data_IF_301980482630
#
_entry.id   IF_301980482630
#
_cell.length_a   1.000
_cell.length_b   1.000
_cell.length_c   1.000
_cell.angle_alpha   90.00
_cell.angle_beta   90.00
_cell.angle_gamma   90.00
#
_symmetry.space_group_name_H-M   'P 1'
#
loop_
_entity.id
_entity.type
_entity.pdbx_description
1 polymer ?
#
# COMPACT_ATOMS: atom_id res chain seq x y z
N UNK A 1 9.67 22.52 8.33
CA UNK A 1 9.32 22.08 7.02
C UNK A 1 8.51 20.65 7.16
N UNK A 2 7.21 20.90 6.53
CA UNK A 2 6.80 19.12 6.66
C UNK A 2 7.53 18.64 5.34
N UNK A 3 7.63 17.09 5.27
CA UNK A 3 7.94 16.73 4.54
C UNK A 3 6.87 16.18 3.41
N UNK A 4 6.71 16.22 2.67
CA UNK A 4 5.64 15.71 0.71
C UNK A 4 5.04 14.51 1.65
N UNK A 5 3.61 14.12 1.46
CA UNK A 5 3.25 13.32 1.55
C UNK A 5 3.27 12.57 0.32
N UNK A 6 3.10 11.35 0.61
CA UNK A 6 3.17 9.91 -0.26
C UNK A 6 1.92 9.43 -0.78
N UNK A 7 1.81 9.12 -1.49
CA UNK A 7 0.27 8.80 -2.15
C UNK A 7 0.34 7.19 -2.87
N UNK A 8 0.30 6.24 -2.34
CA UNK A 8 0.68 4.97 -2.81
C UNK A 8 -0.64 4.31 -2.99
N UNK A 9 -0.88 4.28 -4.83
CA UNK A 9 -1.72 3.43 -5.39
C UNK A 9 -1.78 2.09 -5.43
N UNK A 10 -3.19 0.90 -4.93
CA UNK A 10 -2.75 -0.35 -4.98
C UNK A 10 -4.05 -1.21 -5.75
N UNK A 11 -3.42 -2.13 -5.90
CA UNK A 11 -4.82 -2.95 -6.77
C UNK A 11 -4.41 -4.75 -6.10
N UNK A 12 -4.40 -5.31 -7.07
CA UNK A 12 -4.44 -6.99 -7.22
C UNK A 12 -2.98 -7.73 -7.19
N UNK A 13 -2.45 -6.86 -6.41
CA UNK A 13 -0.76 -7.56 -6.22
C UNK A 13 -0.41 -7.25 -4.81
N UNK A 14 -0.90 -8.21 -4.17
CA UNK A 14 -0.73 -8.56 -2.54
C UNK A 14 1.17 -8.27 -2.43
N UNK A 15 1.54 -9.36 -2.79
CA UNK A 15 3.40 -9.49 -2.67
C UNK A 15 3.74 -8.16 -3.13
N UNK A 16 3.56 -7.70 -3.99
CA UNK A 16 4.54 -6.53 -4.62
C UNK A 16 3.82 -5.37 -3.83
N UNK A 17 2.88 -5.07 -2.99
CA UNK A 17 2.37 -4.04 -2.12
C UNK A 17 3.07 -3.96 -0.63
N UNK A 18 3.24 -4.91 -0.50
CA UNK A 18 4.11 -5.42 0.75
C UNK A 18 5.75 -4.77 0.98
N UNK A 19 5.86 -5.93 -0.32
CA UNK A 19 7.54 -5.39 -0.50
C UNK A 19 7.77 -4.09 -0.61
N UNK A 20 6.89 -3.00 -1.54
CA UNK A 20 6.91 -1.43 -1.36
C UNK A 20 6.61 -0.78 0.38
N UNK A 21 5.78 -1.53 1.29
CA UNK A 21 5.73 -0.98 2.09
C UNK A 21 6.98 -1.58 3.00
N UNK A 22 7.55 -2.47 3.29
CA UNK A 22 8.62 -2.31 3.58
C UNK A 22 10.04 -1.51 3.00
N UNK A 23 9.48 -1.48 1.59
CA UNK A 23 10.80 -0.57 1.54
C UNK A 23 10.66 0.37 2.05
N UNK A 24 9.34 1.36 1.70
CA UNK A 24 9.04 2.85 2.07
C UNK A 24 9.20 3.03 3.55
N UNK A 25 8.95 1.67 4.75
CA UNK A 25 9.14 1.73 6.23
C UNK A 25 10.77 1.65 6.33
N UNK A 26 11.67 1.33 5.11
CA UNK A 26 13.45 1.81 5.61
C UNK A 26 13.45 2.65 5.08
N UNK A 27 13.11 3.62 4.44
CA UNK A 27 13.75 5.07 4.25
C UNK A 27 14.10 5.81 5.54
N UNK A 28 15.29 6.39 5.17
CA UNK A 28 16.25 7.68 6.30
C UNK A 28 14.71 8.27 6.71
N UNK A 29 13.82 8.53 6.31
CA UNK A 29 12.24 10.00 6.47
C UNK A 29 11.63 9.04 6.46
N UNK A 30 11.18 7.47 6.75
CA UNK A 30 10.01 6.91 6.52
C UNK A 30 9.33 7.62 8.17
N UNK A 31 9.19 7.84 8.84
CA UNK A 31 8.72 8.06 10.28
C UNK A 31 7.88 9.82 10.26
N UNK A 32 8.79 10.35 9.36
CA UNK A 32 8.01 11.83 9.64
C UNK A 32 7.56 11.86 7.85
N UNK A 33 7.27 11.24 7.08
CA UNK A 33 6.24 10.90 5.75
C UNK A 33 5.06 10.80 6.32
N UNK A 34 4.32 11.50 5.70
CA UNK A 34 2.82 10.82 6.20
C UNK A 34 2.18 9.97 4.38
N UNK A 35 2.20 9.03 4.63
CA UNK A 35 1.78 7.95 3.56
C UNK A 35 0.62 7.91 3.63
N UNK A 36 -0.51 7.82 2.62
CA UNK A 36 -2.09 7.66 2.74
C UNK A 36 -1.82 6.25 1.55
N UNK A 37 -2.74 5.27 1.38
CA UNK A 37 -2.61 4.07 0.46
C UNK A 37 -4.13 4.29 -0.30
N UNK A 38 -4.47 4.03 -1.18
CA UNK A 38 -5.79 3.91 -1.71
C UNK A 38 -5.52 2.88 -2.07
N UNK A 39 -6.51 1.88 -2.15
CA UNK A 39 -6.70 0.94 -2.48
C UNK A 39 -8.07 0.45 -3.52
N UNK A 40 -7.83 0.31 -4.78
CA UNK A 40 -9.23 -0.21 -5.80
C UNK A 40 -9.92 -0.94 -5.53
N UNK A 41 -11.21 -1.11 -5.77
CA UNK A 41 -11.84 -1.65 -5.27
C UNK A 41 -12.07 -2.94 -7.16
N UNK A 42 -12.26 -4.46 -6.41
CA UNK A 42 -12.06 -5.50 -7.82
C UNK A 42 -13.18 -5.32 -8.85
N UNK A 43 -12.44 -5.55 -9.80
CA UNK A 43 -13.20 -5.15 -11.30
C UNK A 43 -13.67 -6.14 -11.94
N UNK A 44 -13.20 -7.25 -11.24
CA UNK A 44 -14.36 -8.59 -11.39
C UNK A 44 -14.04 -9.36 -10.36
N UNK A 45 -14.94 -10.73 -10.27
CA UNK A 45 -14.76 -11.26 -9.61
C UNK A 45 -13.67 -11.93 -9.05
N UNK A 46 -13.15 -12.56 -10.02
CA UNK A 46 -11.69 -13.05 -10.37
C UNK A 46 -10.86 -12.34 -9.41
N UNK A 47 -10.86 -11.01 -9.53
CA UNK A 47 -9.86 -9.88 -8.76
C UNK A 47 -10.01 -9.85 -7.26
N UNK A 48 -11.50 -10.23 -6.76
CA UNK A 48 -11.67 -9.83 -5.32
C UNK A 48 -11.22 -10.20 -4.70
N UNK A 49 -10.84 -11.95 -4.54
CA UNK A 49 -9.40 -12.57 -3.60
C UNK A 49 -8.34 -11.71 -3.87
N UNK A 50 -7.69 -11.45 -4.32
CA UNK A 50 -6.23 -10.54 -4.52
C UNK A 50 -6.29 -9.43 -3.73
N UNK A 51 -7.55 -8.52 -4.52
CA UNK A 51 -7.57 -7.31 -3.73
C UNK A 51 -8.11 -6.81 -2.12
N UNK A 52 -8.63 -7.98 -2.17
CA UNK A 52 -9.36 -8.60 -0.41
C UNK A 52 -8.34 -8.39 0.24
N UNK A 53 -6.46 -9.72 -0.21
CA UNK A 53 -5.22 -10.07 0.10
C UNK A 53 -4.24 -8.45 0.00
N UNK A 54 -4.66 -7.77 -0.58
CA UNK A 54 -3.88 -6.07 -0.95
C UNK A 54 -4.69 -5.55 0.30
N UNK A 55 -5.91 -5.37 1.08
CA UNK A 55 -6.08 -4.50 1.47
C UNK A 55 -5.49 -5.26 3.21
N UNK A 56 -5.85 -6.95 3.17
CA UNK A 56 -5.03 -7.11 4.20
C UNK A 56 -3.89 -7.09 4.57
N UNK A 57 -2.49 -6.91 3.46
CA UNK A 57 -1.36 -6.43 3.60
C UNK A 57 -1.55 -5.15 4.38
N UNK A 58 -1.93 -4.02 3.72
CA UNK A 58 -2.18 -3.01 4.34
C UNK A 58 -2.41 -2.36 5.45
N UNK A 59 -3.48 -3.26 6.06
CA UNK A 59 -4.21 -3.06 7.59
C UNK A 59 -3.17 -3.81 8.10
N UNK A 60 -2.26 -4.73 8.19
CA UNK A 60 -1.29 -5.33 8.56
C UNK A 60 0.23 -4.36 9.15
N UNK A 61 0.18 -3.43 8.20
CA UNK A 61 1.41 -2.39 8.78
C UNK A 61 1.39 -1.46 10.12
#
# INVERSE_FOLDING_TARGET
>A
MSLAPIALFTYKRPDHTKKTLEALSNNHYAKESELFIFCDDAKSSDDETLVKSVRDVVRSQ
#
